data_IF_062080652496
#
_entry.id   IF_062080652496
#
_cell.length_a   1.000
_cell.length_b   1.000
_cell.length_c   1.000
_cell.angle_alpha   90.00
_cell.angle_beta   90.00
_cell.angle_gamma   90.00
#
_symmetry.space_group_name_H-M   'P 1'
#
loop_
_entity.id
_entity.type
_entity.pdbx_description
1 polymer ?
#
# COMPACT_ATOMS: atom_id res chain seq x y z
N UNK A 1 21.89 24.80 -0.18
CA UNK A 1 20.84 25.28 0.55
C UNK A 1 19.68 25.00 0.32
N UNK A 2 18.95 25.86 -0.90
CA UNK A 2 17.92 25.94 -1.52
C UNK A 2 17.60 24.65 -1.95
N UNK A 3 17.59 23.46 -2.23
CA UNK A 3 17.13 21.92 -2.70
C UNK A 3 17.18 21.35 -1.03
N UNK A 4 17.78 21.48 -0.22
CA UNK A 4 17.62 21.11 1.52
C UNK A 4 16.57 21.33 2.06
N UNK A 5 15.96 22.99 1.92
CA UNK A 5 15.10 23.53 2.28
C UNK A 5 13.67 22.88 1.70
N UNK A 6 13.90 23.10 0.48
CA UNK A 6 12.82 22.39 -0.11
C UNK A 6 12.49 20.85 0.55
N UNK A 7 13.22 20.07 0.47
CA UNK A 7 13.28 18.13 0.70
C UNK A 7 12.69 18.10 1.90
N UNK A 8 13.23 19.25 3.16
CA UNK A 8 12.43 19.49 4.31
C UNK A 8 11.18 19.62 4.46
N UNK A 9 10.85 20.86 3.87
CA UNK A 9 9.73 21.10 3.89
C UNK A 9 8.18 20.43 3.07
N UNK A 10 9.59 19.39 2.04
CA UNK A 10 8.08 18.79 1.50
C UNK A 10 7.94 17.18 2.58
N UNK A 11 8.79 16.67 2.86
CA UNK A 11 9.28 16.02 4.51
C UNK A 11 8.27 16.03 5.24
N UNK A 12 8.02 17.35 5.82
CA UNK A 12 7.35 17.92 6.91
C UNK A 12 5.84 18.05 6.37
N UNK A 13 5.56 18.76 5.18
CA UNK A 13 3.92 18.52 4.45
C UNK A 13 3.57 16.99 4.04
N UNK A 14 4.32 15.80 4.04
CA UNK A 14 3.87 14.85 3.89
C UNK A 14 3.28 13.79 5.08
N UNK A 15 4.43 14.51 6.68
CA UNK A 15 4.36 13.87 7.47
C UNK A 15 2.75 14.68 8.11
N UNK A 16 2.77 15.68 7.94
CA UNK A 16 1.48 16.47 8.28
C UNK A 16 -0.23 16.03 7.42
N UNK A 17 0.34 15.53 6.37
CA UNK A 17 -0.79 15.16 5.64
C UNK A 17 -0.99 13.40 6.42
N UNK A 18 -0.58 12.91 6.44
CA UNK A 18 -0.34 11.35 7.29
C UNK A 18 -0.57 11.33 8.10
N UNK A 19 -0.38 11.95 9.23
CA UNK A 19 -0.43 11.79 10.59
C UNK A 19 -1.74 12.76 11.01
N UNK A 20 -2.52 13.56 10.14
CA UNK A 20 -3.95 14.11 9.78
C UNK A 20 -4.88 13.43 9.40
N UNK A 21 -4.58 12.81 7.96
CA UNK A 21 -5.76 11.75 8.04
C UNK A 21 -6.18 10.67 8.59
N UNK A 22 -5.13 10.22 9.12
CA UNK A 22 -5.06 9.29 10.58
C UNK A 22 -5.70 9.62 11.07
N UNK A 23 -5.74 10.45 11.85
CA UNK A 23 -6.35 10.93 12.94
C UNK A 23 -7.69 11.35 12.97
N UNK A 24 -8.02 12.01 11.89
CA UNK A 24 -9.62 13.10 11.71
C UNK A 24 -10.41 11.71 11.20
N UNK A 25 -10.10 10.81 10.74
CA UNK A 25 -11.05 9.72 10.28
C UNK A 25 -11.06 8.24 9.86
N UNK A 26 -11.81 7.17 9.86
CA UNK A 26 -11.01 6.30 9.38
C UNK A 26 -11.38 6.33 7.67
N UNK A 27 -12.27 6.85 7.39
CA UNK A 27 -12.08 7.66 5.54
C UNK A 27 -11.13 7.94 4.73
N UNK A 28 -10.72 9.11 5.56
CA UNK A 28 -9.49 10.24 5.65
C UNK A 28 -8.26 9.13 5.68
N UNK A 29 -8.09 8.45 6.16
CA UNK A 29 -7.15 7.35 6.52
C UNK A 29 -7.19 6.41 4.97
N UNK A 30 -8.16 5.89 4.87
CA UNK A 30 -8.86 4.69 3.45
C UNK A 30 -8.29 5.69 2.03
N UNK A 31 -8.71 6.79 2.11
CA UNK A 31 -8.47 7.83 1.09
C UNK A 31 -7.10 7.80 0.35
N UNK A 32 -6.51 8.36 1.50
CA UNK A 32 -5.25 9.02 1.99
C UNK A 32 -4.11 7.21 1.28
N UNK A 33 -4.42 6.44 1.81
CA UNK A 33 -3.65 4.85 1.48
C UNK A 33 -4.43 4.50 0.17
N UNK A 34 -5.48 4.40 -0.10
CA UNK A 34 -6.17 3.90 -1.49
C UNK A 34 -4.91 4.72 -2.78
N UNK A 35 -4.64 6.27 -2.45
CA UNK A 35 -4.14 7.09 -3.68
C UNK A 35 -3.01 6.62 -3.57
N UNK A 36 -2.22 6.40 -1.91
CA UNK A 36 -0.96 6.02 -2.12
C UNK A 36 -0.72 4.55 -2.80
N UNK A 37 -1.86 3.82 -2.68
CA UNK A 37 -1.84 2.28 -3.13
C UNK A 37 -1.52 2.91 -4.89
N UNK A 38 -2.34 3.65 -5.67
CA UNK A 38 -2.15 3.47 -7.04
C UNK A 38 -1.32 4.19 -7.47
N UNK A 39 -0.79 5.29 -6.71
CA UNK A 39 0.57 5.85 -6.87
C UNK A 39 1.70 4.82 -6.92
N UNK A 40 1.94 4.15 -5.97
CA UNK A 40 3.35 3.08 -5.69
C UNK A 40 3.39 1.87 -6.78
N UNK A 41 1.72 1.37 -7.29
CA UNK A 41 1.61 0.36 -8.12
C UNK A 41 1.91 0.86 -9.65
N UNK A 42 1.76 2.25 -9.68
CA UNK A 42 2.03 2.92 -11.08
C UNK A 42 3.62 3.30 -10.98
N UNK A 43 3.55 3.68 -10.41
CA UNK A 43 5.28 3.66 -10.18
C UNK A 43 6.30 2.02 -9.96
N UNK A 44 5.67 1.14 -9.40
CA UNK A 44 6.23 0.26 -9.88
C UNK A 44 6.08 -0.88 -10.79
N UNK A 45 4.84 -0.67 -11.66
CA UNK A 45 4.59 -1.07 -13.01
C UNK A 45 5.63 -0.30 -13.91
N UNK A 46 5.65 1.14 -13.97
CA UNK A 46 6.41 1.77 -14.94
C UNK A 46 7.79 1.41 -14.26
N UNK A 47 8.47 1.15 -13.32
CA UNK A 47 10.05 0.64 -13.14
C UNK A 47 10.68 -0.64 -13.87
N UNK A 48 9.24 -1.78 -13.33
CA UNK A 48 9.50 -2.69 -14.21
C UNK A 48 9.26 -2.95 -15.74
N UNK A 49 8.77 -1.86 -16.47
CA UNK A 49 8.26 -1.81 -17.91
C UNK A 49 9.49 -1.09 -18.62
N UNK A 50 10.30 -0.86 -17.91
CA UNK A 50 11.28 -0.17 -18.75
C UNK A 50 12.02 -0.40 -19.80
N UNK A 51 12.48 -1.77 -19.17
CA UNK A 51 13.09 -2.60 -20.56
C UNK A 51 12.27 -2.87 -21.23
N UNK A 52 11.35 -2.99 -21.63
CA UNK A 52 10.06 -3.37 -22.53
C UNK A 52 9.47 -4.89 -22.47
N UNK A 53 10.28 -5.31 -21.75
CA UNK A 53 10.56 -6.99 -21.63
C UNK A 53 8.64 -6.89 -21.17
N UNK A 54 8.19 -6.29 -19.83
CA UNK A 54 6.92 -6.30 -19.42
C UNK A 54 5.78 -5.60 -20.14
N UNK A 55 4.86 -5.92 -20.24
CA UNK A 55 3.92 -4.83 -21.09
C UNK A 55 2.46 -5.45 -20.40
N UNK A 56 1.91 -5.11 -19.29
CA UNK A 56 0.61 -4.96 -18.63
C UNK A 56 -0.17 -4.05 -19.08
N UNK A 57 -1.48 -3.96 -18.61
CA UNK A 57 -2.78 -3.21 -18.30
C UNK A 57 -2.59 -2.60 -17.48
N UNK A 58 -1.83 -1.61 -17.09
CA UNK A 58 -1.92 -0.83 -15.93
C UNK A 58 -2.95 -0.52 -15.05
N UNK A 59 -4.24 0.24 -16.04
CA UNK A 59 -5.12 0.79 -15.54
C UNK A 59 -5.89 -0.29 -14.55
N UNK A 60 -6.08 -1.54 -15.30
CA UNK A 60 -6.73 -2.47 -14.74
C UNK A 60 -5.95 -3.23 -13.67
N UNK A 61 -5.09 -3.02 -13.57
CA UNK A 61 -4.02 -3.79 -11.79
C UNK A 61 -4.05 -2.53 -10.99
N UNK A 62 -4.18 -1.15 -11.29
CA UNK A 62 -4.67 -0.19 -10.36
C UNK A 62 -5.54 -0.33 -9.65
N UNK A 63 -6.78 -0.55 -10.75
CA UNK A 63 -8.31 -0.63 -10.06
C UNK A 63 -8.50 -2.05 -9.26
N UNK A 64 -7.97 -3.25 -9.52
CA UNK A 64 -7.82 -4.81 -8.93
C UNK A 64 -6.97 -4.07 -7.54
N UNK A 65 -5.94 -3.54 -7.53
CA UNK A 65 -5.01 -2.94 -6.27
C UNK A 65 -5.95 -2.45 -5.41
N UNK A 66 -6.21 -0.91 -6.01
CA UNK A 66 -7.72 -0.01 -4.91
C UNK A 66 -8.84 -0.84 -4.31
N UNK A 67 -9.22 -1.73 -5.53
CA UNK A 67 -10.31 -3.17 -4.62
C UNK A 67 -9.75 -3.43 -3.47
N UNK A 68 -8.57 -4.26 -3.85
CA UNK A 68 -8.21 -4.62 -2.86
C UNK A 68 -8.06 -4.57 -1.21
N UNK A 69 -7.23 -3.20 -1.24
CA UNK A 69 -7.31 -2.28 -0.34
C UNK A 69 -8.87 -1.48 0.18
N UNK A 70 -9.68 -1.74 -0.23
CA UNK A 70 -10.52 -1.38 -0.16
C UNK A 70 -11.93 -2.62 0.60
N UNK A 71 -11.70 -3.57 0.00
CA UNK A 71 -12.34 -4.58 0.90
C UNK A 71 -11.22 -4.69 2.32
N UNK A 72 -10.15 -5.09 2.21
CA UNK A 72 -9.69 -4.80 3.66
C UNK A 72 -10.26 -4.05 4.82
N UNK A 73 -10.51 -2.73 3.84
CA UNK A 73 -10.87 -1.36 4.81
C UNK A 73 -12.11 -1.83 5.43
N UNK A 74 -12.91 -2.11 4.40
CA UNK A 74 -14.39 -2.22 4.67
C UNK A 74 -14.96 -3.50 5.73
N UNK A 75 -13.94 -4.80 5.61
CA UNK A 75 -14.23 -5.77 6.27
C UNK A 75 -13.44 -5.55 7.41
N UNK A 76 -12.44 -4.82 7.91
CA UNK A 76 -12.34 -4.04 9.27
C UNK A 76 -13.44 -3.67 10.01
N UNK A 77 -13.96 -2.26 9.09
CA UNK A 77 -15.03 -1.44 9.99
C UNK A 77 -16.01 -2.43 10.02
N UNK A 78 -16.77 -3.10 9.41
CA UNK A 78 -17.78 -3.84 9.59
C UNK A 78 -18.08 -5.22 10.54
N UNK A 79 -16.93 -5.68 10.81
CA UNK A 79 -16.10 -7.08 11.68
C UNK A 79 -17.36 -7.84 11.13
N UNK A 80 -17.56 -7.95 9.89
CA UNK A 80 -18.49 -8.91 9.36
C UNK A 80 -18.30 -10.08 9.77
N UNK A 81 -19.25 -11.33 9.59
CA UNK A 81 -19.40 -12.72 9.36
C UNK A 81 -18.35 -13.26 8.14
N UNK A 82 -17.50 -14.42 8.21
CA UNK A 82 -16.88 -15.16 7.46
C UNK A 82 -17.55 -15.19 5.67
N UNK A 83 -18.75 -15.10 5.61
CA UNK A 83 -19.43 -15.63 4.76
C UNK A 83 -19.38 -14.13 4.25
N UNK A 84 -19.80 -12.84 4.60
CA UNK A 84 -19.68 -11.61 4.25
C UNK A 84 -18.32 -11.12 4.01
N UNK A 85 -17.38 -11.42 4.36
CA UNK A 85 -16.11 -11.54 4.16
C UNK A 85 -15.50 -12.01 2.32
N UNK A 86 -16.09 -13.15 2.35
CA UNK A 86 -16.12 -14.30 1.03
C UNK A 86 -16.23 -13.23 -0.13
N UNK A 87 -17.89 -13.27 -0.54
CA UNK A 87 -18.25 -12.38 -0.58
C UNK A 87 -17.28 -10.90 -1.29
N UNK A 88 -16.99 -9.93 -0.04
CA UNK A 88 -16.26 -8.45 -0.32
C UNK A 88 -14.73 -8.93 -1.31
N UNK A 89 -14.58 -10.22 -0.87
CA UNK A 89 -12.57 -10.26 -1.58
C UNK A 89 -13.37 -10.94 -2.59
N UNK A 90 -14.56 -11.69 -3.44
CA UNK A 90 -14.57 -12.50 -4.70
C UNK A 90 -14.35 -11.70 -6.12
N UNK A 91 -14.30 -10.25 -5.89
CA UNK A 91 -14.57 -9.49 -7.03
C UNK A 91 -13.23 -9.49 -7.24
N UNK A 92 -11.89 -9.45 -6.47
CA UNK A 92 -10.63 -9.30 -6.72
C UNK A 92 -10.26 -10.59 -6.58
N UNK A 93 -10.27 -11.86 -5.80
CA UNK A 93 -10.39 -13.41 -7.41
C UNK A 93 -10.48 -13.19 -8.49
N UNK A 94 -11.64 -12.93 -8.84
CA UNK A 94 -12.29 -12.52 -10.07
C UNK A 94 -11.16 -11.85 -11.01
N UNK A 95 -10.58 -10.25 -10.39
CA UNK A 95 -9.85 -9.80 -11.29
C UNK A 95 -8.48 -10.60 -11.57
N UNK A 96 -7.71 -11.52 -10.24
CA UNK A 96 -6.67 -12.44 -10.33
C UNK A 96 -6.74 -13.06 -11.51
N UNK A 97 -8.31 -13.79 -11.47
CA UNK A 97 -8.62 -14.91 -12.78
C UNK A 97 -8.50 -14.59 -14.11
N UNK A 98 -9.25 -13.17 -14.15
CA UNK A 98 -9.08 -12.49 -15.40
C UNK A 98 -7.61 -12.07 -15.71
N UNK A 99 -6.61 -11.78 -14.88
CA UNK A 99 -5.65 -11.11 -15.27
C UNK A 99 -4.41 -12.14 -15.70
N UNK A 100 -4.60 -13.55 -15.00
CA UNK A 100 -4.34 -14.81 -15.78
C UNK A 100 -4.48 -14.87 -16.67
N UNK A 101 -5.68 -15.19 -17.42
CA UNK A 101 -6.48 -15.59 -18.78
C UNK A 101 -5.85 -14.99 -19.39
N UNK A 102 -6.14 -13.34 -19.32
CA UNK A 102 -5.32 -12.56 -20.33
C UNK A 102 -3.90 -12.84 -20.15
N UNK A 103 -3.25 -12.68 -19.40
CA UNK A 103 -1.62 -12.96 -20.10
C UNK A 103 -1.61 -14.35 -20.63
N UNK A 104 -2.11 -15.22 -20.19
CA UNK A 104 -2.01 -16.52 -21.06
C UNK A 104 -2.16 -16.76 -22.41
N UNK A 105 -3.22 -15.80 -22.76
CA UNK A 105 -3.81 -15.45 -24.65
C UNK A 105 -2.87 -14.51 -25.35
N UNK A 106 -2.03 -13.86 -24.51
CA UNK A 106 -1.18 -12.05 -24.71
C UNK A 106 -0.48 -13.17 -25.41
N UNK A 107 0.20 -13.10 -26.78
CA UNK A 107 0.94 -13.54 -27.78
C UNK A 107 2.30 -12.82 -28.52
N UNK A 108 2.04 -11.59 -28.10
CA UNK A 108 3.10 -10.31 -28.22
C UNK A 108 3.55 -10.04 -26.76
N UNK A 109 3.94 -10.99 -26.06
CA UNK A 109 4.37 -10.60 -24.26
C UNK A 109 4.88 -11.92 -23.86
N UNK A 110 6.04 -11.72 -23.11
CA UNK A 110 6.48 -12.92 -22.06
C UNK A 110 5.06 -13.32 -20.71
N UNK A 111 4.18 -13.99 -20.91
CA UNK A 111 3.28 -14.24 -20.29
C UNK A 111 3.75 -14.53 -18.65
N UNK A 112 4.95 -15.08 -18.80
CA UNK A 112 5.50 -15.43 -17.28
C UNK A 112 6.42 -13.62 -16.66
N UNK A 113 6.87 -13.30 -17.46
CA UNK A 113 7.25 -11.96 -16.75
C UNK A 113 6.12 -11.42 -16.40
N UNK A 114 4.99 -10.59 -17.17
CA UNK A 114 4.40 -9.83 -16.79
C UNK A 114 3.19 -10.84 -15.89
N UNK A 115 2.92 -11.66 -15.66
CA UNK A 115 2.53 -12.32 -14.10
C UNK A 115 2.61 -12.30 -12.84
N UNK A 116 4.15 -12.51 -13.00
CA UNK A 116 5.43 -11.95 -11.83
C UNK A 116 4.84 -10.73 -11.28
N UNK A 117 5.30 -9.31 -12.47
CA UNK A 117 5.06 -8.26 -12.02
C UNK A 117 3.72 -8.08 -11.18
N UNK A 118 2.89 -8.47 -11.81
CA UNK A 118 1.26 -8.56 -11.48
C UNK A 118 1.53 -9.01 -10.15
N UNK A 119 1.75 -10.26 -9.63
CA UNK A 119 1.51 -11.21 -8.20
C UNK A 119 2.56 -10.38 -7.32
N UNK A 120 4.03 -10.01 -8.17
CA UNK A 120 4.91 -9.10 -7.30
C UNK A 120 4.27 -7.42 -6.63
N UNK A 121 3.35 -6.99 -8.04
CA UNK A 121 2.98 -5.84 -7.30
C UNK A 121 1.80 -5.70 -6.39
N UNK A 122 0.79 -7.28 -6.05
CA UNK A 122 -0.07 -7.49 -5.11
C UNK A 122 0.53 -8.22 -3.76
N UNK A 123 1.33 -8.55 -3.72
CA UNK A 123 2.18 -9.06 -3.06
C UNK A 123 2.86 -8.41 -1.91
N UNK A 124 3.88 -7.62 -2.48
CA UNK A 124 4.75 -6.80 -1.94
C UNK A 124 4.39 -5.55 -1.65
N UNK A 125 3.45 -4.92 -2.15
CA UNK A 125 2.81 -3.77 -2.52
C UNK A 125 1.67 -3.72 -1.88
N UNK A 126 0.61 -3.73 -2.82
CA UNK A 126 -0.83 -3.89 -1.88
C UNK A 126 -1.54 -4.89 -0.86
N UNK A 127 -0.93 -6.13 -0.73
CA UNK A 127 -1.01 -6.39 0.47
C UNK A 127 -0.49 -5.68 1.76
N UNK A 128 0.97 -5.35 2.29
CA UNK A 128 1.06 -5.02 3.46
C UNK A 128 0.28 -3.72 3.37
N UNK A 129 0.16 -2.98 2.47
CA UNK A 129 -0.73 -1.49 2.26
C UNK A 129 -2.11 -1.91 2.55
N UNK A 130 -2.55 -2.55 2.55
CA UNK A 130 -4.28 -3.32 3.33
C UNK A 130 -4.22 -3.94 4.24
N UNK A 131 -3.08 -4.39 5.20
CA UNK A 131 -3.02 -4.94 6.19
C UNK A 131 -2.84 -3.76 7.47
N UNK A 132 -2.50 -2.93 6.60
CA UNK A 132 -2.83 -1.62 7.38
C UNK A 132 -4.14 -1.29 8.33
N UNK A 133 -5.13 -1.29 7.67
CA UNK A 133 -6.51 -1.43 8.06
C UNK A 133 -7.08 -2.72 9.52
N UNK A 134 -6.19 -4.14 9.18
CA UNK A 134 -6.64 -4.89 9.96
C UNK A 134 -5.84 -4.28 11.55
N UNK A 135 -4.39 -3.83 11.50
CA UNK A 135 -3.64 -3.71 12.68
C UNK A 135 -4.49 -1.95 12.79
N UNK A 136 -5.38 -1.22 12.25
CA UNK A 136 -6.17 -0.03 12.64
C UNK A 136 -7.25 -0.43 13.53
N UNK A 137 -8.28 -1.28 12.90
CA UNK A 137 -9.37 -1.56 12.77
C UNK A 137 -9.51 -3.10 13.82
N UNK A 138 -7.96 -3.62 14.37
CA UNK A 138 -8.06 -4.78 15.11
C UNK A 138 -8.11 -4.34 16.56
N UNK A 139 -9.11 -5.03 17.62
CA UNK A 139 -9.14 -4.94 19.09
C UNK A 139 -7.75 -5.74 19.46
N UNK A 140 -6.96 -4.94 20.21
CA UNK A 140 -5.81 -6.16 20.46
C UNK A 140 -6.19 -6.19 22.45
N UNK A 141 -6.55 -6.82 22.76
CA UNK A 141 -6.77 -6.81 24.57
C UNK A 141 -5.82 -6.24 25.22
N UNK A 142 -4.90 -6.09 25.38
CA UNK A 142 -3.44 -5.16 25.59
C UNK A 142 -3.37 -3.60 25.64
N UNK A 143 -4.58 -3.45 24.75
CA UNK A 143 -4.72 -1.94 24.18
C UNK A 143 -6.18 -1.58 25.11
N UNK A 144 -6.32 -0.76 26.23
CA UNK A 144 -7.77 -0.22 27.47
C UNK A 144 -8.56 0.39 25.90
N UNK A 145 -9.90 0.06 26.49
CA UNK A 145 -10.66 0.15 25.32
C UNK A 145 -10.81 1.54 25.19
N UNK A 146 -10.16 2.75 25.63
CA UNK A 146 -10.11 3.87 24.73
C UNK A 146 -8.77 4.50 23.99
N UNK A 147 -7.81 2.80 23.41
CA UNK A 147 -6.89 2.92 22.25
C UNK A 147 -8.00 3.30 20.83
N UNK A 148 -7.38 4.58 20.17
CA UNK A 148 -8.56 4.85 19.08
C UNK A 148 -7.51 4.15 18.23
N UNK A 149 -8.61 3.99 16.80
CA UNK A 149 -7.69 2.93 15.42
C UNK A 149 -6.37 3.78 15.31
N UNK A 150 -6.03 4.68 15.03
CA UNK A 150 -5.50 5.38 14.47
C UNK A 150 -3.89 5.30 15.42
N UNK A 151 -3.65 4.40 16.89
CA UNK A 151 -2.90 4.40 17.79
C UNK A 151 -2.07 3.47 17.39
N UNK A 152 -1.75 2.62 16.51
CA UNK A 152 -1.64 1.99 15.75
C UNK A 152 -0.56 2.04 14.65
N UNK A 153 -1.08 2.61 13.61
CA UNK A 153 -0.70 3.39 12.65
C UNK A 153 0.02 4.49 12.77
N UNK A 154 0.30 5.58 13.59
CA UNK A 154 0.83 6.00 14.16
C UNK A 154 1.91 5.51 14.87
N UNK A 155 2.28 4.73 15.55
CA UNK A 155 3.12 3.83 16.32
C UNK A 155 4.16 3.71 15.04
N UNK A 156 3.49 2.78 14.25
CA UNK A 156 4.15 2.18 12.91
C UNK A 156 4.90 3.34 11.93
N UNK A 157 4.66 4.85 12.02
CA UNK A 157 4.86 5.89 11.45
C UNK A 157 5.90 6.68 11.75
N UNK A 158 6.04 6.52 13.41
CA UNK A 158 7.05 6.84 14.17
C UNK A 158 8.28 6.16 13.80
N UNK A 159 7.69 4.62 13.73
CA UNK A 159 9.16 3.59 13.88
C UNK A 159 9.73 3.57 12.63
N UNK A 160 9.04 3.62 11.59
CA UNK A 160 10.07 4.08 10.08
C UNK A 160 10.93 5.37 10.28
N UNK A 161 10.33 6.22 10.49
CA UNK A 161 10.49 7.50 10.44
C UNK A 161 12.06 7.75 11.53
N UNK A 162 12.13 6.97 12.89
CA UNK A 162 13.19 6.92 13.45
C UNK A 162 13.72 6.03 13.02
N UNK A 163 13.43 4.89 12.33
CA UNK A 163 14.22 3.97 11.82
C UNK A 163 15.23 4.39 10.19
N UNK A 164 15.08 5.18 9.75
CA UNK A 164 14.86 5.77 8.37
C UNK A 164 15.78 7.03 8.77
N UNK A 165 15.91 7.91 9.60
CA UNK A 165 16.42 9.05 10.15
C UNK A 165 17.69 8.30 11.05
N UNK A 166 17.51 7.28 11.68
CA UNK A 166 18.58 6.70 12.03
C UNK A 166 19.52 6.29 11.36
N UNK A 167 18.95 5.48 9.95
CA UNK A 167 20.42 5.01 9.48
C UNK A 167 20.75 6.04 8.53
N UNK A 168 20.29 6.83 8.10
CA UNK A 168 20.86 7.98 7.61
C UNK A 168 22.13 8.80 8.38
N UNK A 169 21.43 8.95 10.06
CA UNK A 169 22.51 9.66 10.47
C UNK A 169 23.71 8.51 10.75
N UNK A 170 23.39 6.89 10.96
CA UNK A 170 24.47 6.32 11.17
C UNK A 170 25.76 5.91 9.47
N UNK A 171 25.02 6.57 8.41
CA UNK A 171 25.13 6.27 7.54
C UNK A 171 26.24 7.65 7.09
N UNK A 172 25.62 8.97 7.17
CA UNK A 172 26.77 9.94 7.45
C UNK A 172 27.46 10.22 8.79
N UNK A 173 27.68 10.09 9.70
CA UNK A 173 28.62 9.85 10.29
C UNK A 173 29.75 8.48 10.41
N UNK A 174 29.21 7.52 10.40
CA UNK A 174 30.05 6.06 11.01
C UNK A 174 30.10 5.29 9.39
N UNK A 175 29.93 5.91 8.04
CA UNK A 175 29.46 4.92 6.53
C UNK A 175 31.22 5.55 6.77
N UNK A 176 31.49 4.34 5.94
CA UNK A 176 33.21 4.44 5.50
C UNK A 176 32.82 4.47 3.64
N UNK A 177 33.19 6.11 2.67
CA UNK A 177 33.09 5.68 1.32
C UNK A 177 34.23 5.71 0.67
#
# INVERSE_FOLDING_TARGET
MKNFIIRALTAIAIVAVQVLCTYLSPLSLALLFIVLTALTVNEFLSIVSMNGEIKVSRPIIIIGSCYLFFAFWLNSLVKGETAGALVLFTPYLLFLLYSYIKELYSKDTNPIANLGAIMLSQLYIVLPLSLINVLAFTQFDCFSSAASYYAIPLAMYIFIWINDTGAYLTGVTIGRH
#
